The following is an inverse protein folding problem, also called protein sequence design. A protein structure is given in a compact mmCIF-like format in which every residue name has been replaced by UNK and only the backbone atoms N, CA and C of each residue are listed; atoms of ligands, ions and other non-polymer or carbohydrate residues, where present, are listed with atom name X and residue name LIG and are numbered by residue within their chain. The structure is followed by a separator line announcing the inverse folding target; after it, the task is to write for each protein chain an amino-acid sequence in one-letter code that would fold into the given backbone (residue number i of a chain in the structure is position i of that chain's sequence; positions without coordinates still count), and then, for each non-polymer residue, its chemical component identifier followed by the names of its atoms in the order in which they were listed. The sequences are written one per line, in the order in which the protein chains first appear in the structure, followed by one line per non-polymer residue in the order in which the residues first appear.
data_IF_552803590079
#
_entry.id   IF_552803590079
#
_cell.length_a   1.000
_cell.length_b   1.000
_cell.length_c   1.000
_cell.angle_alpha   90.00
_cell.angle_beta   90.00
_cell.angle_gamma   90.00
#
_symmetry.space_group_name_H-M   'P 1'
#
loop_
_entity.id
_entity.type
_entity.pdbx_description
1 polymer ?
#
# COMPACT_ATOMS: atom_id res chain seq x y z
N UNK A 1 -4.80 3.48 -1.90
CA UNK A 1 -5.84 3.64 -2.47
C UNK A 1 -6.77 3.15 -1.69
N UNK A 2 -8.20 3.39 -1.38
CA UNK A 2 -8.81 2.40 -0.79
C UNK A 2 -8.59 1.00 -0.69
N UNK A 3 -8.63 0.66 -2.18
CA UNK A 3 -8.93 -1.19 -2.19
C UNK A 3 -7.75 -1.60 -1.64
N UNK A 4 -5.96 -1.06 -1.83
CA UNK A 4 -5.22 -1.41 -1.13
C UNK A 4 -4.83 -1.60 -0.01
N UNK A 5 -5.71 -0.40 0.91
CA UNK A 5 -5.94 -0.28 2.34
C UNK A 5 -6.64 -1.55 2.84
N UNK A 6 -7.72 -1.88 2.14
CA UNK A 6 -8.68 -3.11 2.36
C UNK A 6 -8.06 -4.39 2.13
N UNK A 7 -7.16 -4.46 1.07
CA UNK A 7 -6.37 -5.79 0.77
C UNK A 7 -5.22 -5.63 1.81
N UNK A 8 -4.30 -5.02 2.16
CA UNK A 8 -3.52 -4.82 3.50
C UNK A 8 -4.02 -5.39 5.14
N UNK A 9 -5.10 -3.81 5.05
CA UNK A 9 -6.26 -4.64 6.33
C UNK A 9 -6.54 -6.11 7.00
N UNK A 10 -7.10 -6.97 5.50
CA UNK A 10 -7.61 -8.15 5.68
C UNK A 10 -6.44 -8.87 5.91
N UNK A 11 -5.00 -8.91 5.00
CA UNK A 11 -3.88 -9.74 4.91
C UNK A 11 -3.40 -9.64 6.16
N UNK A 12 -3.57 -8.30 7.48
CA UNK A 12 -2.58 -8.09 8.60
C UNK A 12 -3.76 -8.70 10.04
N UNK A 13 -5.04 -8.68 9.38
CA UNK A 13 -5.96 -9.64 10.34
C UNK A 13 -5.88 -11.03 9.71
N UNK A 14 -4.95 -12.00 9.19
CA UNK A 14 -4.90 -12.97 8.66
C UNK A 14 -6.09 -13.63 8.21
N UNK A 15 -6.73 -12.88 7.35
CA UNK A 15 -7.65 -13.44 6.46
C UNK A 15 -7.20 -13.88 5.22
N UNK A 16 -7.78 -15.19 4.92
CA UNK A 16 -7.31 -15.77 3.87
C UNK A 16 -7.82 -15.31 2.14
N UNK A 17 -7.12 -14.96 0.96
CA UNK A 17 -7.82 -14.94 0.30
C UNK A 17 -8.47 -15.88 -0.68
N UNK A 18 -9.88 -16.02 -1.16
CA UNK A 18 -9.92 -17.31 -2.09
C UNK A 18 -9.18 -16.93 -3.34
N UNK A 19 -9.01 -15.60 -4.03
CA UNK A 19 -7.74 -15.52 -5.10
C UNK A 19 -6.52 -13.86 -4.53
N UNK A 20 -5.51 -14.60 -5.52
CA UNK A 20 -4.61 -12.90 -5.39
C UNK A 20 -4.16 -12.57 -6.92
N UNK A 21 -3.67 -12.01 -7.12
CA UNK A 21 -3.18 -11.27 -8.34
C UNK A 21 -2.16 -10.28 -8.09
N UNK A 22 -1.32 -10.09 -9.30
CA UNK A 22 -0.62 -8.48 -9.13
C UNK A 22 -1.15 -7.74 -10.08
N UNK A 23 -0.96 -6.83 -9.34
CA UNK A 23 -2.23 -5.25 -9.90
C UNK A 23 -1.15 -4.33 -10.76
N UNK A 24 -1.26 -3.90 -11.69
CA UNK A 24 0.14 -2.58 -12.36
C UNK A 24 -0.45 -1.37 -11.28
N UNK A 25 0.39 -0.77 -10.69
CA UNK A 25 0.11 0.23 -9.71
C UNK A 25 0.22 1.47 -9.53
N UNK A 26 1.71 1.47 -10.62
CA UNK A 26 2.00 3.19 -11.48
C UNK A 26 2.80 2.42 -12.92
N UNK A 27 2.99 3.57 -13.93
CA UNK A 27 3.88 2.79 -14.99
C UNK A 27 4.93 4.16 -15.13
N UNK A 28 6.46 3.88 -15.23
CA UNK A 28 7.13 4.84 -15.30
C UNK A 28 7.42 5.40 -16.81
N UNK A 29 7.42 6.62 -16.77
CA UNK A 29 7.37 7.65 -18.29
C UNK A 29 8.13 6.87 -19.64
N UNK A 30 7.80 6.91 -20.30
CA UNK A 30 9.05 6.18 -21.53
C UNK A 30 8.94 4.87 -21.60
N UNK A 31 8.53 4.25 -20.79
CA UNK A 31 8.87 2.61 -21.13
C UNK A 31 7.91 2.19 -21.67
N UNK A 32 7.70 1.04 -22.85
CA UNK A 32 7.15 0.56 -24.20
C UNK A 32 5.85 -0.18 -22.76
N UNK A 33 6.20 -0.44 -21.98
CA UNK A 33 4.56 -0.58 -20.82
C UNK A 33 3.46 0.19 -21.10
N UNK A 34 3.94 1.71 -20.94
CA UNK A 34 3.03 2.79 -21.31
C UNK A 34 2.47 2.85 -21.84
N UNK A 35 2.78 2.31 -23.07
CA UNK A 35 1.53 2.33 -24.31
C UNK A 35 0.51 1.12 -24.40
N UNK A 36 0.02 0.61 -23.42
CA UNK A 36 -0.63 -0.70 -23.44
C UNK A 36 -1.23 -1.00 -22.18
N UNK A 37 -0.21 -0.94 -21.26
CA UNK A 37 -1.13 -1.17 -19.92
C UNK A 37 -1.57 -0.01 -19.33
N UNK A 38 -2.25 -0.19 -18.21
CA UNK A 38 -2.75 1.10 -17.31
C UNK A 38 -2.67 0.64 -16.12
N UNK A 39 -3.02 1.69 -15.48
CA UNK A 39 -3.09 1.63 -13.65
C UNK A 39 -4.44 0.62 -13.98
N UNK A 40 -3.98 0.04 -12.35
CA UNK A 40 -5.03 -1.49 -11.33
C UNK A 40 -5.24 -2.34 -12.73
N UNK A 41 -4.92 -2.68 -14.16
CA UNK A 41 -4.70 -3.70 -14.56
C UNK A 41 -4.77 -4.54 -14.01
N UNK A 42 -4.98 -5.95 -14.18
CA UNK A 42 -4.42 -6.88 -13.40
C UNK A 42 -3.70 -8.25 -14.04
N UNK A 43 -2.53 -8.60 -13.66
CA UNK A 43 -1.66 -9.17 -14.57
C UNK A 43 -2.22 -10.73 -14.09
N UNK A 44 -2.01 -11.38 -15.40
CA UNK A 44 -2.67 -12.79 -15.02
C UNK A 44 -1.25 -13.65 -15.64
N UNK A 45 -0.59 -13.43 -16.46
CA UNK A 45 0.25 -14.25 -17.25
C UNK A 45 1.51 -13.61 -18.10
N UNK A 46 2.67 -13.85 -18.58
CA UNK A 46 3.59 -13.47 -18.93
C UNK A 46 3.98 -14.43 -19.97
N UNK A 47 4.11 -14.30 -21.22
CA UNK A 47 4.27 -15.03 -22.25
C UNK A 47 3.58 -16.43 -22.09
N UNK A 48 2.41 -16.51 -21.46
CA UNK A 48 1.88 -17.83 -21.78
C UNK A 48 2.01 -18.12 -19.85
N UNK A 49 2.96 -17.76 -18.91
CA UNK A 49 3.37 -18.35 -18.08
C UNK A 49 2.44 -17.39 -16.76
N UNK A 50 1.91 -18.19 -16.28
CA UNK A 50 0.47 -17.20 -15.05
C UNK A 50 1.22 -17.44 -14.00
N UNK A 51 0.63 -16.15 -13.45
CA UNK A 51 1.01 -15.46 -12.53
C UNK A 51 0.05 -14.62 -11.24
N UNK A 52 0.47 -14.77 -10.05
CA UNK A 52 -0.19 -14.38 -9.55
C UNK A 52 0.11 -13.39 -7.95
N UNK A 53 1.75 -13.55 -8.29
CA UNK A 53 2.11 -12.86 -7.02
C UNK A 53 3.53 -12.10 -7.87
N UNK A 54 3.90 -11.17 -7.16
CA UNK A 54 4.96 -9.93 -7.42
C UNK A 54 6.56 -10.81 -7.93
N UNK A 55 6.69 -11.84 -6.97
CA UNK A 55 7.29 -12.64 -7.30
C UNK A 55 7.33 -13.94 -8.36
N UNK A 56 6.02 -14.51 -8.67
CA UNK A 56 5.80 -14.98 -10.08
C UNK A 56 5.88 -13.72 -11.23
N UNK A 57 5.84 -12.92 -11.21
CA UNK A 57 6.10 -12.06 -12.36
C UNK A 57 7.73 -12.03 -12.12
N UNK A 58 8.25 -11.33 -11.65
CA UNK A 58 9.51 -11.00 -11.54
C UNK A 58 10.38 -12.31 -11.88
N UNK A 59 10.12 -13.70 -11.72
CA UNK A 59 10.51 -14.96 -12.01
C UNK A 59 10.05 -14.71 -13.68
N UNK A 60 9.07 -14.90 -13.85
CA UNK A 60 8.52 -15.22 -15.29
C UNK A 60 9.18 -14.00 -16.04
N UNK A 61 9.47 -12.70 -15.71
CA UNK A 61 10.04 -11.39 -16.62
C UNK A 61 11.66 -12.04 -16.55
N UNK A 62 12.14 -12.60 -15.54
CA UNK A 62 13.67 -13.32 -15.80
C UNK A 62 14.31 -14.18 -16.60
N UNK A 63 12.95 -15.17 -16.81
CA UNK A 63 13.33 -15.66 -18.60
C UNK A 63 13.15 -14.94 -19.62
N UNK A 64 13.68 -13.58 -19.78
CA UNK A 64 13.16 -12.94 -21.29
C UNK A 64 14.60 -11.68 -20.57
N UNK A 65 15.58 -11.99 -21.97
CA UNK A 65 16.52 -10.88 -21.97
C UNK A 65 16.09 -9.79 -22.28
N UNK A 66 16.51 -8.60 -21.42
CA UNK A 66 16.14 -7.22 -21.83
C UNK A 66 15.93 -6.63 -22.81
N UNK A 67 15.24 -5.95 -23.31
CA UNK A 67 14.98 -5.98 -24.41
C UNK A 67 14.00 -6.29 -25.53
N UNK A 68 13.53 -7.70 -24.87
CA UNK A 68 12.48 -9.04 -25.70
C UNK A 68 11.62 -8.22 -25.81
N UNK A 69 10.48 -8.97 -27.12
CA UNK A 69 9.03 -8.77 -26.77
C UNK A 69 8.59 -9.49 -26.05
N UNK A 70 7.38 -9.25 -25.15
CA UNK A 70 6.90 -10.32 -24.68
C UNK A 70 4.86 -10.03 -24.65
N UNK A 71 4.80 -10.79 -24.29
CA UNK A 71 2.82 -10.91 -24.25
C UNK A 71 2.62 -11.24 -23.24
N UNK A 72 1.59 -10.19 -22.13
CA UNK A 72 1.18 -9.94 -21.06
C UNK A 72 -0.35 -10.26 -21.11
N UNK A 73 -0.73 -10.99 -20.79
CA UNK A 73 -2.24 -11.31 -20.55
C UNK A 73 -2.82 -10.54 -18.92
N UNK A 74 -3.69 -9.74 -19.29
CA UNK A 74 -4.12 -8.58 -18.31
C UNK A 74 -5.91 -8.94 -18.17
N UNK A 75 -5.79 -8.40 -17.16
CA UNK A 75 -7.46 -7.96 -17.13
C UNK A 75 -7.64 -6.83 -16.89
N UNK A 76 -8.69 -5.79 -17.19
CA UNK A 76 -9.10 -4.98 -17.61
C UNK A 76 -10.59 -4.55 -17.58
N UNK A 77 -11.26 -4.01 -16.73
CA UNK A 77 -12.91 -3.73 -16.38
C UNK A 77 -13.54 -5.42 -16.42
N UNK A 78 -13.11 -6.42 -15.64
CA UNK A 78 -13.51 -7.63 -15.98
C UNK A 78 -12.98 -8.45 -17.39
N UNK A 79 -12.87 -7.13 -18.11
CA UNK A 79 -12.38 -8.38 -19.45
C UNK A 79 -10.61 -8.77 -19.69
N UNK A 80 -10.49 -9.86 -19.96
CA UNK A 80 -9.48 -10.59 -20.48
C UNK A 80 -8.75 -10.29 -21.56
N UNK A 81 -7.47 -9.50 -21.68
CA UNK A 81 -6.88 -9.25 -23.10
C UNK A 81 -5.07 -9.77 -23.22
N UNK A 82 -4.64 -9.97 -24.04
CA UNK A 82 -3.53 -9.98 -24.15
C UNK A 82 -2.80 -8.87 -25.21
N UNK A 83 -1.97 -8.30 -24.26
CA UNK A 83 -1.26 -6.88 -25.17
C UNK A 83 0.29 -7.63 -25.06
N UNK A 84 1.23 -6.79 -26.05
CA UNK A 84 2.44 -6.98 -26.33
C UNK A 84 3.66 -5.71 -26.15
N UNK A 85 3.97 -5.82 -25.14
CA UNK A 85 5.47 -4.93 -25.25
C UNK A 85 6.61 -5.83 -24.86
N UNK A 86 7.72 -4.41 -24.82
CA UNK A 86 8.77 -4.61 -24.41
C UNK A 86 9.33 -4.35 -23.62
N UNK A 87 10.54 -5.87 -22.74
CA UNK A 87 11.04 -5.40 -21.45
C UNK A 87 12.08 -4.71 -21.63
N UNK A 88 12.38 -3.56 -20.45
CA UNK A 88 13.06 -2.73 -20.52
C UNK A 88 14.21 -3.83 -18.47
N UNK A 89 15.46 -2.54 -18.81
CA UNK A 89 15.82 -3.05 -17.39
C UNK A 89 15.75 -2.23 -16.28
N UNK A 90 14.99 -3.36 -15.63
CA UNK A 90 15.01 -2.81 -13.85
C UNK A 90 16.20 -2.57 -12.92
N UNK A 91 16.05 -1.77 -11.63
CA UNK A 91 16.78 -2.06 -10.86
C UNK A 91 17.98 -2.44 -10.32
N UNK A 92 17.34 -3.78 -10.20
CA UNK A 92 18.56 -4.92 -10.40
C UNK A 92 18.88 -5.60 -11.82
N UNK A 93 19.48 -5.11 -12.66
CA UNK A 93 19.66 -5.35 -14.01
C UNK A 93 18.64 -6.08 -14.40
N UNK A 94 18.13 -6.97 -14.02
CA UNK A 94 17.23 -8.12 -14.56
C UNK A 94 16.02 -7.30 -15.67
N UNK A 95 15.28 -8.08 -16.49
CA UNK A 95 14.16 -7.66 -17.11
C UNK A 95 12.89 -7.31 -16.47
N UNK A 96 12.37 -6.24 -16.73
CA UNK A 96 11.15 -5.66 -16.14
C UNK A 96 10.39 -5.03 -17.01
N UNK A 97 8.73 -4.87 -16.42
CA UNK A 97 7.94 -4.20 -17.31
C UNK A 97 7.91 -2.31 -17.11
N UNK A 98 9.04 -1.96 -16.01
CA UNK A 98 8.73 -0.32 -16.10
C UNK A 98 7.80 0.16 -14.99
N UNK A 99 7.14 -0.96 -14.22
CA UNK A 99 5.77 -0.46 -13.92
C UNK A 99 5.74 -0.99 -11.93
N UNK A 100 5.19 -0.17 -11.04
CA UNK A 100 5.03 -0.42 -9.68
C UNK A 100 4.21 -1.52 -9.78
N UNK A 101 4.23 -2.89 -9.41
CA UNK A 101 3.48 -3.83 -8.88
C UNK A 101 3.16 -4.08 -7.57
N UNK A 102 1.18 -4.42 -7.20
CA UNK A 102 0.71 -4.51 -6.20
C UNK A 102 -0.18 -5.71 -6.32
N UNK A 103 -0.34 -6.43 -4.79
CA UNK A 103 -1.19 -7.27 -4.49
C UNK A 103 -2.66 -6.54 -4.85
N UNK A 104 -3.49 -7.58 -5.28
CA UNK A 104 -5.06 -7.49 -5.25
C UNK A 104 -5.72 -8.69 -4.95
N UNK A 105 -6.52 -8.74 -4.15
CA UNK A 105 -6.79 -10.02 -3.92
C UNK A 105 -8.47 -9.59 -3.66
N UNK A 106 -8.93 -11.25 -3.83
CA UNK A 106 -10.64 -11.13 -3.44
C UNK A 106 -10.56 -12.04 -1.78
N UNK A 107 -11.56 -11.68 -0.88
CA UNK A 107 -12.02 -12.51 0.49
C UNK A 107 -13.36 -12.55 0.22
N UNK A 108 -13.87 -13.98 0.08
CA UNK A 108 -15.19 -14.30 0.37
C UNK A 108 -15.95 -13.71 1.57
N UNK A 109 -17.13 -13.42 1.66
CA UNK A 109 -17.63 -12.70 2.19
C UNK A 109 -17.64 -11.89 3.16
N UNK A 110 -16.77 -11.36 2.83
CA UNK A 110 -15.84 -10.13 3.36
C UNK A 110 -16.25 -8.59 2.28
N UNK A 111 -16.68 -7.89 3.03
CA UNK A 111 -17.74 -6.71 2.22
C UNK A 111 -16.89 -5.31 3.16
N UNK A 112 -16.24 -4.79 3.07
CA UNK A 112 -15.47 -3.91 3.33
C UNK A 112 -16.09 -2.51 2.34
N UNK A 113 -16.66 -1.64 3.23
CA UNK A 113 -17.23 0.01 2.27
C UNK A 113 -17.01 1.01 3.16
N UNK A 114 -16.19 1.51 2.49
CA UNK A 114 -15.50 3.32 3.01
C UNK A 114 -16.24 4.29 2.64
N UNK A 115 -17.22 4.42 3.35
CA UNK A 115 -18.03 5.74 3.12
C UNK A 115 -17.58 7.05 3.00
N UNK A 116 -16.31 7.22 2.82
CA UNK A 116 -15.55 7.99 3.17
C UNK A 116 -15.67 9.14 1.75
N UNK A 117 -16.38 10.33 1.36
CA UNK A 117 -15.97 10.62 -0.15
C UNK A 117 -14.67 11.16 -0.59
N UNK A 118 -14.67 10.32 -2.03
CA UNK A 118 -13.03 10.52 -2.24
C UNK A 118 -12.70 11.95 -2.97
N UNK A 119 -13.69 12.76 -2.90
CA UNK A 119 -13.25 13.92 -3.09
C UNK A 119 -13.14 15.00 -2.02
N UNK A 120 -13.64 14.45 -0.79
CA UNK A 120 -13.03 15.25 0.52
C UNK A 120 -11.57 14.62 0.83
N UNK A 121 -11.22 12.98 0.95
CA UNK A 121 -10.05 12.86 1.25
C UNK A 121 -9.54 12.02 0.14
N UNK A 122 -8.94 12.91 -0.68
CA UNK A 122 -8.80 12.79 -2.59
C UNK A 122 -7.52 11.92 -2.60
N UNK A 123 -6.41 11.98 -1.94
CA UNK A 123 -4.79 11.22 -2.04
C UNK A 123 -4.85 9.99 -1.51
N UNK A 124 -3.48 9.23 -1.71
CA UNK A 124 -3.28 8.01 -1.38
C UNK A 124 -2.66 8.07 -0.39
N UNK A 125 -2.49 8.94 0.21
CA UNK A 125 -1.93 8.96 1.79
C UNK A 125 -2.61 9.32 3.39
N UNK A 126 -3.74 8.91 2.62
CA UNK A 126 -5.08 8.17 3.83
C UNK A 126 -4.88 6.94 3.82
N UNK A 127 -3.84 6.20 2.92
CA UNK A 127 -4.22 4.84 3.07
C UNK A 127 -3.70 4.00 4.25
N UNK A 128 -2.92 4.50 5.08
CA UNK A 128 -2.87 3.77 5.92
C UNK A 128 -3.44 4.08 7.42
N UNK A 129 -3.85 5.40 7.21
CA UNK A 129 -5.35 5.73 8.40
C UNK A 129 -6.53 4.78 7.82
N UNK A 130 -6.98 4.79 6.45
CA UNK A 130 -8.27 3.69 5.99
C UNK A 130 -7.99 2.21 6.61
N UNK A 131 -6.56 1.41 6.43
CA UNK A 131 -6.42 0.33 6.51
C UNK A 131 -6.50 -0.05 8.38
N UNK A 132 -6.05 1.15 9.26
CA UNK A 132 -6.26 0.82 10.47
C UNK A 132 -7.15 1.05 10.83
N UNK A 133 -8.49 2.28 10.39
CA UNK A 133 -9.63 1.76 10.74
C UNK A 133 -10.61 0.81 10.45
N UNK A 134 -10.16 0.00 9.12
CA UNK A 134 -10.63 -1.42 8.73
C UNK A 134 -10.61 -2.49 10.15
N UNK A 135 -8.94 -2.52 10.37
CA UNK A 135 -8.47 -3.62 11.55
C UNK A 135 -9.14 -3.00 13.15
N UNK A 136 -9.12 -1.66 12.90
CA UNK A 136 -9.98 -1.19 14.28
C UNK A 136 -11.55 -1.82 14.51
N UNK A 137 -12.24 -1.47 13.24
CA UNK A 137 -13.64 -2.18 13.08
C UNK A 137 -13.81 -3.77 13.42
N UNK A 138 -12.54 -4.70 12.69
CA UNK A 138 -13.06 -5.70 12.49
C UNK A 138 -12.25 -6.48 14.55
N UNK A 139 -11.44 -5.63 14.70
CA UNK A 139 -10.68 -5.95 16.00
C UNK A 139 -11.56 -6.12 17.46
N UNK A 140 -12.33 -6.81 17.89
CA UNK A 140 -12.87 -6.95 19.02
C UNK A 140 -12.03 -5.77 20.06
N UNK A 141 -12.42 -4.73 20.61
CA UNK A 141 -12.02 -4.30 21.77
C UNK A 141 -11.47 -3.13 21.23
N UNK A 142 -11.29 -3.03 19.75
CA UNK A 142 -10.19 -1.73 19.56
C UNK A 142 -8.98 -1.69 19.77
N UNK A 143 -8.38 -0.75 18.87
CA UNK A 143 -6.74 -0.85 18.94
C UNK A 143 -6.25 0.26 19.59
N UNK A 144 -7.25 1.62 19.59
CA UNK A 144 -6.74 2.59 20.12
C UNK A 144 -6.49 2.73 21.86
N UNK A 145 -7.05 2.00 22.51
CA UNK A 145 -7.27 2.32 23.44
C UNK A 145 -8.28 3.39 24.46
N UNK A 146 -8.85 3.75 23.35
CA UNK A 146 -9.81 5.35 23.95
C UNK A 146 -8.50 6.37 23.29
N UNK A 147 -7.49 6.32 23.12
CA UNK A 147 -6.53 7.84 22.68
C UNK A 147 -6.98 8.13 21.01
N UNK A 148 -7.33 9.37 20.91
CA UNK A 148 -6.92 10.48 19.38
C UNK A 148 -5.63 9.87 19.02
N UNK A 149 -6.01 9.10 17.19
CA UNK A 149 -4.39 8.59 17.14
C UNK A 149 -4.68 9.62 16.01
N UNK A 150 -3.66 9.62 15.01
CA UNK A 150 -3.72 10.10 14.04
C UNK A 150 -2.31 9.87 13.11
N UNK A 151 -2.31 10.04 12.34
CA UNK A 151 -1.32 9.47 11.07
C UNK A 151 -1.21 9.42 9.48
N UNK A 152 -0.37 9.39 8.54
CA UNK A 152 -0.54 9.37 7.08
C UNK A 152 0.49 8.65 6.34
N UNK A 153 0.68 8.14 5.61
CA UNK A 153 1.26 7.46 4.66
C UNK A 153 0.15 6.60 3.48
N UNK A 154 1.05 6.80 2.41
CA UNK A 154 0.28 5.63 1.48
C UNK A 154 -0.17 4.04 1.66
N UNK A 155 -0.48 3.25 1.51
CA UNK A 155 -0.59 1.87 1.58
C UNK A 155 -0.77 0.99 0.20
N UNK A 156 0.56 0.06 0.17
CA UNK A 156 0.43 -0.81 -0.91
C UNK A 156 -0.65 -2.04 -0.63
N UNK A 157 -0.86 -3.39 -1.35
CA UNK A 157 -1.37 -4.07 -0.80
C UNK A 157 -0.87 -5.34 -0.21
N UNK A 158 0.66 -5.08 -0.06
CA UNK A 158 1.85 -6.20 0.59
C UNK A 158 1.20 -5.41 2.21
N UNK A 159 1.04 -4.19 2.43
CA UNK A 159 0.81 -3.09 3.82
C UNK A 159 2.01 -2.69 4.09
N UNK A 160 2.96 -2.27 3.00
CA UNK A 160 4.25 -1.38 2.79
C UNK A 160 3.82 0.32 2.94
N UNK A 161 4.27 0.75 4.70
CA UNK A 161 4.22 2.13 4.07
C UNK A 161 5.14 2.93 3.13
N UNK A 162 4.09 4.00 2.50
CA UNK A 162 5.07 5.14 1.56
C UNK A 162 5.20 6.33 2.08
N UNK A 163 5.44 7.10 1.82
CA UNK A 163 5.65 8.50 2.06
C UNK A 163 4.31 9.26 1.15
N UNK A 164 4.81 10.51 1.60
CA UNK A 164 3.36 11.57 1.17
C UNK A 164 3.99 12.89 1.25
N UNK A 165 2.90 13.78 0.90
CA UNK A 165 2.96 15.62 0.93
C UNK A 165 2.49 16.23 2.12
N UNK A 166 3.37 17.14 2.19
CA UNK A 166 2.73 17.78 3.24
C UNK A 166 2.32 17.74 4.76
N UNK A 167 3.58 17.17 5.38
CA UNK A 167 3.61 16.92 6.95
C UNK A 167 3.86 17.77 7.70
N UNK A 168 3.81 19.06 7.66
CA UNK A 168 3.97 19.69 8.61
C UNK A 168 2.05 20.15 8.72
N UNK A 169 1.77 20.39 7.63
CA UNK A 169 0.09 20.28 7.96
C UNK A 169 -0.92 19.53 8.05
N UNK A 170 -0.25 18.10 7.65
CA UNK A 170 -0.65 16.86 8.73
C UNK A 170 -0.63 16.90 10.23
N UNK A 171 0.40 17.16 10.54
CA UNK A 171 1.00 17.30 12.05
C UNK A 171 0.07 18.66 12.72
N UNK A 172 0.51 19.87 11.58
CA UNK A 172 -0.54 21.00 12.66
C UNK A 172 -1.94 20.12 12.77
N UNK A 173 -2.86 19.95 11.27
CA UNK A 173 -4.07 19.19 11.71
C UNK A 173 -4.25 18.02 12.88
N UNK A 174 -3.81 17.43 13.06
CA UNK A 174 -3.36 16.09 14.45
C UNK A 174 -3.51 16.71 15.24
N UNK A 175 -2.40 17.51 15.48
CA UNK A 175 -2.58 18.99 16.98
C UNK A 175 -3.39 19.23 17.06
N UNK A 176 -4.40 20.32 16.15
CA UNK A 176 -5.96 20.26 16.74
C UNK A 176 -6.71 19.58 16.43
N UNK A 177 -6.15 18.68 16.06
CA UNK A 177 -7.90 17.31 16.48
C UNK A 177 -7.69 17.04 17.70
N UNK A 178 -6.41 16.84 18.69
CA UNK A 178 -6.36 16.59 20.00
C UNK A 178 -5.44 15.26 19.94
N UNK A 179 -4.84 14.91 18.66
CA UNK A 179 -3.91 13.50 18.60
C UNK A 179 -3.24 13.59 19.87
N UNK A 180 -2.51 12.92 20.55
CA UNK A 180 -1.86 12.58 21.12
C UNK A 180 0.07 11.66 20.69
N UNK A 181 -0.52 11.01 19.52
CA UNK A 181 0.03 9.87 18.91
C UNK A 181 -0.17 10.36 16.89
N UNK A 182 0.93 10.15 16.54
CA UNK A 182 1.20 10.41 15.12
C UNK A 182 1.77 9.38 14.24
N UNK A 183 1.33 8.66 13.43
CA UNK A 183 2.50 7.79 12.43
C UNK A 183 2.92 8.66 11.22
N UNK A 184 4.38 8.56 11.37
CA UNK A 184 4.81 8.68 10.24
C UNK A 184 5.55 8.41 9.36
N UNK A 185 5.60 8.08 8.05
CA UNK A 185 6.02 7.48 6.89
C UNK A 185 7.81 7.10 7.68
N UNK A 186 8.57 5.99 7.50
CA UNK A 186 10.36 6.40 8.07
C UNK A 186 11.14 6.92 7.21
N UNK A 187 10.57 7.52 6.14
CA UNK A 187 11.14 8.12 5.12
C UNK A 187 10.93 9.61 4.90
N UNK A 188 9.87 9.66 6.12
CA UNK A 188 9.36 11.63 6.12
C UNK A 188 9.88 11.70 7.90
N UNK A 189 10.41 10.98 8.59
CA UNK A 189 10.80 10.93 10.17
C UNK A 189 11.31 12.84 10.23
N UNK A 190 12.18 12.98 9.65
CA UNK A 190 13.18 14.03 9.77
C UNK A 190 11.86 15.52 9.77
N UNK A 191 11.70 15.24 8.58
CA UNK A 191 10.81 16.30 8.45
C UNK A 191 9.35 16.35 9.48
N UNK A 192 8.73 15.16 9.91
CA UNK A 192 7.70 15.21 11.21
C UNK A 192 8.47 15.52 12.44
N UNK A 193 9.81 15.24 12.78
CA UNK A 193 10.30 15.74 13.78
C UNK A 193 10.30 17.58 13.98
N UNK A 194 10.69 17.57 13.23
CA UNK A 194 10.80 19.31 12.84
C UNK A 194 9.52 19.95 12.89
N UNK A 195 8.50 19.36 12.62
CA UNK A 195 7.16 20.15 12.81
C UNK A 195 6.84 19.73 14.06
N UNK A 196 6.52 18.69 14.95
CA UNK A 196 6.00 18.08 15.95
C UNK A 196 6.01 18.38 17.32
N UNK A 197 5.37 19.10 18.35
CA UNK A 197 5.29 19.40 19.17
C UNK A 197 5.82 18.64 20.22
N UNK A 198 6.38 18.71 21.31
CA UNK A 198 7.08 17.82 22.26
C UNK A 198 5.76 16.64 22.93
N UNK A 199 4.59 17.69 22.64
CA UNK A 199 3.52 16.67 23.44
C UNK A 199 2.60 15.41 22.27
N UNK A 200 3.24 15.49 20.95
CA UNK A 200 2.75 14.15 19.91
C UNK A 200 3.89 13.29 20.04
N UNK A 201 3.55 12.13 20.39
CA UNK A 201 4.53 11.06 20.06
C UNK A 201 4.76 10.74 18.80
N UNK A 202 5.41 10.97 18.31
CA UNK A 202 5.70 10.47 16.99
C UNK A 202 6.83 9.20 17.17
N UNK A 203 5.64 8.26 15.90
CA UNK A 203 5.90 7.13 15.60
C UNK A 203 6.41 6.75 14.11
N UNK A 204 7.30 5.94 13.86
CA UNK A 204 8.17 5.94 12.80
C UNK A 204 7.32 4.28 12.22
N UNK A 205 7.09 4.64 10.87
CA UNK A 205 6.24 3.22 10.71
C UNK A 205 7.05 2.91 8.54
N UNK A 206 7.10 1.86 8.89
CA UNK A 206 7.29 1.44 7.11
C UNK A 206 6.50 0.32 6.67
N UNK A 207 5.66 -0.07 7.55
CA UNK A 207 4.82 -1.75 7.28
C UNK A 207 3.49 -1.31 8.24
N UNK A 208 2.01 -1.47 7.44
CA UNK A 208 1.02 -1.46 8.59
C UNK A 208 1.16 -2.60 9.88
N UNK A 209 1.91 -3.60 10.03
CA UNK A 209 2.03 -4.53 11.31
C UNK A 209 3.03 -3.56 12.11
N UNK A 210 4.11 -2.76 11.68
CA UNK A 210 4.80 -1.90 12.32
C UNK A 210 3.71 -1.15 13.27
N UNK A 211 2.97 -0.03 12.65
CA UNK A 211 1.90 0.51 13.19
C UNK A 211 0.63 -0.26 13.92
N UNK A 212 0.23 -1.75 13.44
CA UNK A 212 -0.65 -2.26 14.66
C UNK A 212 0.31 -2.99 15.85
N UNK A 213 1.79 -2.87 15.81
CA UNK A 213 2.30 -3.51 17.15
C UNK A 213 2.51 -2.47 17.98
N UNK A 214 2.84 -1.34 17.35
CA UNK A 214 2.93 0.07 17.85
C UNK A 214 1.51 0.64 18.90
N UNK A 215 0.37 0.15 18.16
CA UNK A 215 -0.98 0.43 18.61
C UNK A 215 -0.93 -0.12 20.10
N UNK A 216 -0.88 -1.94 19.58
CA UNK A 216 -0.91 -2.81 20.97
C UNK A 216 -0.23 -2.35 22.29
N UNK A 217 1.15 -1.87 22.19
CA UNK A 217 2.21 -1.61 22.67
C UNK A 217 1.72 -0.37 23.38
N UNK A 218 1.29 0.44 22.73
CA UNK A 218 0.20 2.09 23.41
C UNK A 218 -0.55 1.63 24.48
N UNK A 219 -1.44 0.65 23.50
CA UNK A 219 -2.87 0.39 24.74
C UNK A 219 -1.79 -0.25 25.79
N UNK A 220 -1.23 -0.93 25.74
CA UNK A 220 -0.63 -2.19 27.17
C UNK A 220 0.21 -0.99 27.79
N UNK A 221 0.63 0.14 27.74
CA UNK A 221 0.90 1.06 28.36
C UNK A 221 2.55 1.03 28.01
N UNK A 222 3.13 0.09 26.89
CA UNK A 222 4.68 0.38 26.70
C UNK A 222 4.78 1.44 25.74
N UNK A 223 6.02 1.53 26.21
CA UNK A 223 6.93 2.20 24.90
C UNK A 223 7.69 1.90 23.80
N UNK A 224 8.01 0.83 24.07
CA UNK A 224 8.86 0.09 22.95
C UNK A 224 7.81 -0.13 21.65
N UNK A 225 8.66 0.86 20.76
CA UNK A 225 7.84 0.92 19.33
C UNK A 225 8.82 2.26 18.90
N UNK A 226 9.22 1.66 17.54
CA UNK A 226 10.18 2.64 16.56
C UNK A 226 9.41 4.47 16.37
N UNK A 227 10.50 5.22 17.32
CA UNK A 227 10.51 6.40 17.19
C UNK A 227 10.79 7.07 16.17
N UNK A 228 10.24 8.43 15.54
CA UNK A 228 11.28 9.47 14.59
C UNK A 228 12.13 10.10 15.70
#
# INVERSE_FOLDING_TARGET
SQRDAVTAALFELGEKPASQHVSVGSISSGVPAAKVLLDADVILAVSGTPVSTVAQLRAALATHPVGSTITVTIRRGGKTRIVTTTTVEGTDKKSALGITADRVATFPGIHVSIGIDPNIVGGPSAGTALALGIIDKLTPGGLTGGRTIAGTGTVDGYGTVGPIGGMQQKIAAAVKAGASVFFAPASECSEAKSAAPSSLTLIKVDTLSTVVKALEAIKSGSTDFPHC
#
